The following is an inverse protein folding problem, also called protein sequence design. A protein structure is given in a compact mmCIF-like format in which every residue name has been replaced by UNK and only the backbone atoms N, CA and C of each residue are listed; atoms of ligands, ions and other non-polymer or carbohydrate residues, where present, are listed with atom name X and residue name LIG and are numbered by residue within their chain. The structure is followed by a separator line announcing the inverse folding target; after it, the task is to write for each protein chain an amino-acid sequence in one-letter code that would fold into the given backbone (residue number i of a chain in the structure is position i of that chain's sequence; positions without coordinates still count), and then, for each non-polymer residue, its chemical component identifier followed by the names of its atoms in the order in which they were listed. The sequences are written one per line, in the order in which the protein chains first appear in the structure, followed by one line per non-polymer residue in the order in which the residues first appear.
data_IF_481304900738
#
_entry.id   IF_481304900738
#
_cell.length_a   1.000
_cell.length_b   1.000
_cell.length_c   1.000
_cell.angle_alpha   90.00
_cell.angle_beta   90.00
_cell.angle_gamma   90.00
#
_symmetry.space_group_name_H-M   'P 1'
#
loop_
_entity.id
_entity.type
_entity.pdbx_description
1 polymer ?
#
# COMPACT_ATOMS: atom_id res chain seq x y z
N UNK A 1 45.72 -9.17 -2.52
CA UNK A 1 45.78 -8.57 -3.41
C UNK A 1 46.69 -8.48 -4.97
N UNK A 2 46.01 -8.70 -6.07
CA UNK A 2 46.91 -8.30 -7.22
C UNK A 2 48.13 -7.80 -6.82
N UNK A 3 49.71 -7.27 -6.78
CA UNK A 3 50.37 -6.62 -6.62
C UNK A 3 51.10 -6.85 -8.36
N UNK A 4 50.88 -5.42 -8.85
CA UNK A 4 51.86 -4.98 -10.12
C UNK A 4 53.12 -4.51 -10.29
N UNK A 5 53.36 -3.82 -9.03
CA UNK A 5 54.49 -2.90 -8.95
C UNK A 5 55.56 -3.25 -8.09
N UNK A 6 55.79 -4.26 -7.30
CA UNK A 6 56.81 -4.53 -6.46
C UNK A 6 57.08 -5.96 -5.75
N UNK A 7 57.83 -6.66 -5.60
CA UNK A 7 58.19 -7.71 -4.80
C UNK A 7 58.15 -8.78 -5.98
N UNK A 8 59.49 -9.28 -6.29
CA UNK A 8 59.79 -10.64 -7.28
C UNK A 8 58.74 -12.26 -6.45
N UNK A 9 58.43 -12.11 -5.65
CA UNK A 9 57.93 -13.11 -4.97
C UNK A 9 56.38 -12.66 -3.78
N UNK A 10 55.85 -13.65 -3.79
CA UNK A 10 54.24 -13.29 -2.78
C UNK A 10 55.05 -12.62 -1.27
N UNK A 11 54.46 -12.03 -1.25
CA UNK A 11 54.47 -11.64 0.61
C UNK A 11 53.21 -10.88 0.87
N UNK A 12 53.27 -10.74 2.57
CA UNK A 12 52.20 -10.45 3.30
C UNK A 12 52.75 -10.21 4.52
N UNK A 13 51.79 -9.28 5.27
CA UNK A 13 52.22 -8.18 6.25
C UNK A 13 52.09 -9.76 7.48
N UNK A 14 53.03 -9.55 8.87
CA UNK A 14 52.73 -9.86 9.80
C UNK A 14 51.14 -10.25 10.11
N UNK A 15 50.24 -8.87 9.99
CA UNK A 15 49.22 -8.81 11.17
C UNK A 15 48.26 -9.57 9.71
N UNK A 16 48.01 -9.35 8.62
CA UNK A 16 47.72 -10.43 7.37
C UNK A 16 47.48 -11.66 7.73
N UNK A 17 49.01 -12.34 8.26
CA UNK A 17 48.92 -13.56 8.53
C UNK A 17 48.07 -14.01 10.10
N UNK A 18 48.17 -13.07 11.26
CA UNK A 18 47.54 -13.26 12.01
C UNK A 18 46.02 -13.64 11.77
N UNK A 19 45.52 -12.53 10.54
CA UNK A 19 43.67 -12.23 10.31
C UNK A 19 43.90 -14.10 9.91
N UNK A 20 44.86 -14.64 8.65
CA UNK A 20 44.50 -15.65 8.29
C UNK A 20 44.77 -16.71 9.15
N UNK A 21 45.15 -16.83 10.14
CA UNK A 21 44.93 -17.46 11.20
C UNK A 21 43.95 -17.33 12.19
N UNK A 22 43.60 -16.96 12.39
CA UNK A 22 42.07 -16.98 12.95
C UNK A 22 41.11 -17.15 12.35
N UNK A 23 40.87 -16.92 10.54
CA UNK A 23 39.87 -17.29 9.95
C UNK A 23 40.25 -18.99 9.45
N UNK A 24 40.76 -19.52 8.99
CA UNK A 24 41.43 -20.85 8.80
C UNK A 24 41.99 -21.48 9.45
N UNK A 25 42.13 -21.30 10.49
CA UNK A 25 42.89 -21.98 11.25
C UNK A 25 44.72 -22.16 11.79
N UNK A 26 45.05 -22.38 13.02
CA UNK A 26 46.30 -22.15 12.68
C UNK A 26 47.40 -22.24 12.07
N UNK A 27 47.83 -21.66 11.10
CA UNK A 27 49.36 -22.06 10.22
C UNK A 27 50.56 -21.57 11.14
N UNK A 28 51.48 -22.60 10.95
CA UNK A 28 52.64 -22.30 11.50
C UNK A 28 53.24 -21.09 10.25
N UNK A 29 54.49 -20.33 10.55
CA UNK A 29 55.34 -19.86 9.93
C UNK A 29 56.80 -20.84 9.91
N UNK A 30 56.90 -21.44 8.88
CA UNK A 30 58.00 -21.85 8.57
C UNK A 30 59.63 -20.73 8.09
N UNK A 31 60.27 -21.27 9.63
CA UNK A 31 61.48 -20.55 9.51
C UNK A 31 62.80 -20.77 8.56
N UNK A 32 62.32 -21.79 8.29
CA UNK A 32 63.49 -22.56 7.05
C UNK A 32 63.52 -21.50 6.65
N UNK A 33 63.08 -20.69 5.89
CA UNK A 33 63.15 -19.80 5.04
C UNK A 33 63.16 -17.84 5.63
N UNK A 34 63.58 -17.98 6.77
CA UNK A 34 64.08 -16.41 7.34
C UNK A 34 65.00 -16.07 6.62
N UNK A 35 65.14 -14.48 5.92
CA UNK A 35 65.74 -14.32 5.26
C UNK A 35 65.57 -14.42 4.21
N UNK A 36 65.02 -14.75 3.39
CA UNK A 36 64.88 -15.42 1.60
C UNK A 36 64.18 -14.29 0.85
N UNK A 37 64.19 -13.04 1.61
CA UNK A 37 63.32 -12.09 0.47
C UNK A 37 63.30 -10.79 1.39
N UNK A 38 64.16 -9.75 0.73
CA UNK A 38 64.28 -8.70 0.90
C UNK A 38 63.32 -8.21 -0.02
N UNK A 39 61.73 -7.35 0.53
CA UNK A 39 60.86 -7.11 0.05
C UNK A 39 61.17 -5.23 0.26
N UNK A 40 61.05 -4.57 -0.96
CA UNK A 40 61.56 -2.88 -0.81
C UNK A 40 60.12 -2.28 -0.82
N UNK A 41 59.27 -0.85 -0.03
CA UNK A 41 58.44 -0.56 0.06
C UNK A 41 58.77 0.65 0.09
N UNK A 42 58.10 1.55 -1.31
CA UNK A 42 58.65 3.09 -0.94
C UNK A 42 60.39 2.68 -1.05
N UNK A 43 60.79 3.79 0.14
CA UNK A 43 62.44 4.36 0.91
C UNK A 43 62.38 3.56 1.86
N UNK A 44 61.59 2.09 2.15
CA UNK A 44 62.37 1.38 3.09
C UNK A 44 62.42 -0.21 2.63
N UNK A 45 63.41 -0.91 3.32
CA UNK A 45 63.49 -2.88 2.56
C UNK A 45 62.99 -3.19 4.07
N UNK A 46 62.98 -3.92 4.15
CA UNK A 46 62.44 -5.47 5.04
C UNK A 46 62.57 -7.04 4.68
N UNK A 47 62.87 -7.65 5.65
CA UNK A 47 63.25 -8.97 5.36
C UNK A 47 62.36 -9.90 5.83
N UNK A 48 62.06 -11.36 5.58
CA UNK A 48 61.23 -11.91 5.53
C UNK A 48 61.47 -12.75 6.84
N UNK A 49 60.30 -12.98 7.74
CA UNK A 49 60.49 -13.82 9.03
C UNK A 49 60.50 -15.22 8.84
N UNK A 50 60.26 -15.44 7.69
CA UNK A 50 59.72 -16.78 7.19
C UNK A 50 58.56 -17.21 5.98
N UNK A 51 58.18 -18.38 5.96
CA UNK A 51 57.09 -18.19 4.90
C UNK A 51 55.64 -19.06 5.55
N UNK A 52 54.60 -19.17 4.97
CA UNK A 52 53.68 -19.86 5.09
C UNK A 52 53.19 -20.10 3.37
N UNK A 53 52.51 -21.41 3.66
CA UNK A 53 51.69 -21.87 2.33
C UNK A 53 50.35 -22.00 2.41
N UNK A 54 50.16 -21.38 2.24
CA UNK A 54 48.08 -21.28 1.65
C UNK A 54 47.29 -21.90 0.87
N UNK A 55 46.76 -22.80 0.52
CA UNK A 55 45.41 -23.11 -0.24
C UNK A 55 44.58 -22.30 -0.68
N UNK A 56 44.96 -21.68 -1.99
CA UNK A 56 44.27 -20.42 -2.62
C UNK A 56 43.13 -21.19 -3.47
N UNK A 57 42.29 -20.69 -4.31
CA UNK A 57 41.34 -21.19 -5.37
C UNK A 57 42.37 -20.96 -6.52
N UNK A 58 43.40 -20.74 -6.39
CA UNK A 58 44.21 -20.44 -7.80
C UNK A 58 44.94 -22.14 -7.59
N UNK A 59 45.38 -22.78 -6.32
CA UNK A 59 45.83 -23.48 -6.29
C UNK A 59 46.52 -23.18 -4.76
N UNK A 60 47.88 -24.07 -4.27
CA UNK A 60 48.94 -23.86 -3.06
C UNK A 60 49.67 -22.75 -3.50
N UNK A 61 49.69 -21.87 -3.14
CA UNK A 61 50.52 -20.41 -2.79
C UNK A 61 51.76 -19.74 -1.67
N UNK A 62 53.14 -19.85 -1.86
CA UNK A 62 53.51 -19.44 -0.98
C UNK A 62 53.83 -17.82 -0.74
N UNK A 63 53.66 -17.36 0.69
CA UNK A 63 53.39 -15.92 0.67
C UNK A 63 54.96 -15.95 2.22
N UNK A 64 55.77 -14.94 1.64
CA UNK A 64 56.80 -14.44 2.53
C UNK A 64 56.36 -13.70 3.36
N UNK A 65 56.41 -13.77 4.76
CA UNK A 65 55.70 -12.86 5.95
C UNK A 65 56.62 -11.82 6.29
N UNK A 66 56.39 -10.49 6.51
CA UNK A 66 57.00 -10.07 6.60
C UNK A 66 56.62 -8.88 8.00
N UNK A 67 57.68 -7.94 8.61
CA UNK A 67 57.21 -7.48 9.71
C UNK A 67 56.24 -5.93 9.50
N UNK A 68 55.80 -5.82 8.68
CA UNK A 68 55.03 -4.80 8.02
C UNK A 68 53.59 -4.55 8.03
N UNK A 69 52.44 -3.43 7.93
CA UNK A 69 51.67 -3.39 7.71
C UNK A 69 51.01 -3.81 6.40
N UNK A 70 51.23 -4.46 5.41
CA UNK A 70 51.27 -4.85 3.80
C UNK A 70 50.28 -5.68 3.94
N UNK A 71 49.30 -5.74 2.99
CA UNK A 71 47.92 -6.53 3.00
C UNK A 71 48.99 -7.90 1.97
N UNK A 72 48.04 -8.92 2.24
CA UNK A 72 48.45 -10.16 1.32
C UNK A 72 48.70 -9.69 -0.22
N UNK A 73 49.94 -9.91 -1.13
CA UNK A 73 50.33 -9.46 -1.54
C UNK A 73 50.82 -10.84 -2.93
N UNK A 74 49.44 -10.77 -3.99
CA UNK A 74 50.84 -11.68 -4.99
C UNK A 74 51.12 -11.28 -6.35
N UNK A 75 52.25 -11.80 -6.18
CA UNK A 75 53.27 -11.28 -6.82
C UNK A 75 52.93 -12.03 -9.05
N UNK A 76 53.40 -11.08 -9.80
CA UNK A 76 53.08 -11.27 -10.95
C UNK A 76 54.00 -12.51 -11.30
N UNK A 77 54.89 -12.64 -10.84
CA UNK A 77 56.33 -13.68 -11.14
C UNK A 77 55.67 -14.99 -10.43
N UNK A 78 55.17 -14.67 -9.48
CA UNK A 78 54.64 -16.11 -9.18
C UNK A 78 53.21 -16.84 -9.64
N UNK A 79 52.89 -15.78 -10.14
CA UNK A 79 51.23 -16.16 -11.07
C UNK A 79 51.66 -16.66 -12.42
N UNK A 80 53.02 -16.10 -13.62
CA UNK A 80 53.65 -16.31 -14.74
C UNK A 80 53.72 -17.78 -14.34
N UNK A 81 54.84 -18.42 -13.73
CA UNK A 81 55.01 -19.76 -12.96
C UNK A 81 53.89 -20.48 -12.68
N UNK A 82 53.31 -20.26 -12.49
CA UNK A 82 51.76 -20.91 -12.49
C UNK A 82 50.92 -21.03 -13.76
N UNK A 83 50.90 -20.00 -14.82
CA UNK A 83 50.53 -19.79 -15.73
C UNK A 83 48.88 -19.41 -15.51
N UNK A 84 48.75 -18.18 -14.35
CA UNK A 84 47.89 -17.82 -14.29
C UNK A 84 47.67 -15.84 -15.07
N UNK A 85 46.45 -16.28 -15.33
CA UNK A 85 46.48 -15.03 -16.58
C UNK A 85 45.11 -13.42 -15.94
N UNK A 86 45.56 -12.78 -15.82
CA UNK A 86 45.02 -11.62 -14.99
C UNK A 86 43.90 -11.00 -16.57
N UNK A 87 42.67 -11.59 -16.26
CA UNK A 87 41.69 -10.86 -17.59
C UNK A 87 41.25 -9.28 -16.72
N UNK A 88 42.05 -8.06 -17.23
CA UNK A 88 41.63 -6.85 -16.12
C UNK A 88 40.16 -6.72 -16.62
N UNK A 89 39.85 -6.82 -17.85
CA UNK A 89 38.75 -5.75 -18.87
C UNK A 89 37.42 -6.88 -18.30
N UNK A 90 37.13 -8.37 -18.05
CA UNK A 90 36.47 -8.73 -17.67
C UNK A 90 36.24 -8.89 -15.81
N UNK A 91 37.35 -8.53 -15.14
CA UNK A 91 37.64 -8.72 -13.69
C UNK A 91 37.42 -10.43 -13.73
N UNK A 92 38.15 -11.28 -14.26
CA UNK A 92 38.34 -12.68 -13.87
C UNK A 92 39.79 -12.28 -14.02
N UNK A 93 40.21 -13.90 -13.10
CA UNK A 93 41.60 -14.81 -13.36
C UNK A 93 41.56 -15.65 -14.00
N UNK A 94 42.15 -16.14 -14.53
CA UNK A 94 42.20 -17.80 -15.45
C UNK A 94 43.24 -18.39 -14.98
N UNK A 95 43.13 -19.25 -14.24
CA UNK A 95 43.86 -20.74 -13.53
C UNK A 95 44.64 -21.09 -15.28
N UNK A 96 45.81 -21.97 -14.95
CA UNK A 96 46.52 -22.76 -16.15
C UNK A 96 45.77 -23.79 -16.46
N UNK A 97 44.65 -24.16 -15.86
CA UNK A 97 43.59 -25.20 -16.47
C UNK A 97 42.31 -24.28 -16.89
N UNK A 98 42.37 -23.61 -17.08
CA UNK A 98 40.73 -22.60 -17.95
C UNK A 98 40.25 -22.51 -16.88
N UNK A 99 40.13 -22.27 -15.66
CA UNK A 99 39.10 -21.89 -14.50
C UNK A 99 38.94 -20.22 -14.41
N UNK A 100 38.04 -20.32 -14.56
CA UNK A 100 37.40 -18.48 -14.23
C UNK A 100 37.33 -18.40 -12.53
N UNK A 101 38.36 -17.28 -12.20
CA UNK A 101 38.27 -17.03 -10.63
C UNK A 101 37.63 -15.52 -10.83
N UNK A 102 36.16 -14.83 -10.29
CA UNK A 102 35.66 -13.51 -10.22
C UNK A 102 37.07 -12.90 -9.36
N UNK A 103 37.03 -11.81 -9.53
CA UNK A 103 37.95 -10.60 -8.82
C UNK A 103 37.33 -9.42 -8.87
N UNK A 104 37.21 -8.90 -7.45
CA UNK A 104 36.93 -8.21 -7.32
C UNK A 104 37.69 -6.60 -7.44
N UNK A 105 37.76 -5.11 -7.95
CA UNK A 105 38.74 -3.92 -7.92
C UNK A 105 38.25 -3.10 -7.14
N UNK A 106 39.13 -2.78 -5.73
CA UNK A 106 39.22 -1.86 -4.60
C UNK A 106 40.04 -1.15 -4.71
N UNK A 107 39.99 -0.21 -4.30
CA UNK A 107 41.31 1.53 -4.09
C UNK A 107 41.59 0.94 -5.56
N UNK A 108 41.38 1.07 -6.34
CA UNK A 108 42.56 0.88 -8.03
C UNK A 108 43.22 -0.27 -8.07
N UNK A 109 42.79 -1.80 -7.17
CA UNK A 109 43.84 -2.82 -7.55
C UNK A 109 42.40 -4.41 -7.11
N UNK A 110 43.43 -5.10 -8.04
CA UNK A 110 42.47 -6.31 -7.95
C UNK A 110 42.58 -6.92 -6.91
N UNK A 111 41.71 -7.47 -6.66
CA UNK A 111 41.27 -8.08 -5.05
C UNK A 111 40.56 -9.56 -5.69
N UNK A 112 41.33 -11.02 -5.11
CA UNK A 112 41.03 -12.22 -5.10
C UNK A 112 39.94 -12.32 -4.00
N UNK A 113 39.01 -12.44 -4.20
CA UNK A 113 37.93 -12.93 -3.34
C UNK A 113 38.02 -14.79 -3.29
N UNK A 114 38.06 -15.45 -1.78
CA UNK A 114 38.10 -16.55 -1.38
C UNK A 114 37.69 -16.72 0.25
N UNK A 115 37.09 -17.74 0.81
CA UNK A 115 36.53 -18.18 1.99
C UNK A 115 35.67 -17.27 2.34
N UNK A 116 35.37 -17.54 3.22
CA UNK A 116 34.28 -16.05 3.82
C UNK A 116 34.28 -14.57 3.57
N UNK A 117 35.26 -14.46 2.25
CA UNK A 117 35.64 -13.04 1.66
C UNK A 117 34.74 -13.28 0.34
N UNK A 118 34.34 -14.49 -0.15
CA UNK A 118 33.80 -14.95 -1.29
C UNK A 118 32.41 -14.69 -1.17
N UNK A 119 31.97 -14.95 0.33
CA UNK A 119 30.45 -14.82 0.89
C UNK A 119 29.88 -13.54 0.61
N UNK A 120 31.05 -12.36 0.57
CA UNK A 120 30.61 -11.02 0.35
C UNK A 120 30.08 -10.67 -1.33
N UNK A 121 29.72 -11.38 -1.43
CA UNK A 121 28.69 -11.28 -2.50
C UNK A 121 27.02 -11.67 -1.47
N UNK A 122 27.17 -10.47 -0.48
CA UNK A 122 26.60 -9.97 -0.24
C UNK A 122 25.14 -10.38 0.40
N UNK A 123 25.30 -11.45 1.10
CA UNK A 123 23.81 -12.19 1.52
C UNK A 123 23.70 -11.28 3.05
N UNK A 124 22.87 -10.23 2.90
CA UNK A 124 22.48 -9.44 3.99
C UNK A 124 21.90 -10.46 4.79
N UNK A 125 22.30 -10.38 6.10
CA UNK A 125 21.51 -11.32 7.26
C UNK A 125 20.33 -10.59 7.48
N UNK A 126 19.22 -11.59 8.50
CA UNK A 126 17.99 -10.50 8.91
C UNK A 126 18.22 -9.44 9.27
N UNK A 127 19.20 -9.51 10.47
CA UNK A 127 19.83 -8.58 11.46
C UNK A 127 19.89 -6.89 10.90
N UNK A 128 20.76 -7.04 9.67
CA UNK A 128 21.13 -6.29 8.88
C UNK A 128 20.01 -5.46 7.57
N UNK A 129 19.04 -6.55 7.45
CA UNK A 129 17.56 -6.20 6.41
C UNK A 129 16.65 -5.34 7.54
N UNK A 130 16.40 -5.56 8.96
CA UNK A 130 16.10 -5.53 9.41
C UNK A 130 16.27 -3.65 10.43
N UNK A 131 17.90 -3.23 10.32
CA UNK A 131 18.73 -2.49 10.62
C UNK A 131 18.53 -1.19 9.03
N UNK A 132 18.10 -1.87 8.09
CA UNK A 132 18.21 -0.92 6.75
C UNK A 132 16.80 -0.84 6.52
N UNK A 133 15.54 -1.00 7.12
CA UNK A 133 14.46 -1.31 7.13
C UNK A 133 13.74 0.02 7.98
N UNK A 134 14.32 0.03 9.21
CA UNK A 134 14.81 0.66 10.33
C UNK A 134 15.32 2.34 9.51
N UNK A 135 16.40 1.91 9.28
CA UNK A 135 17.42 3.11 9.03
C UNK A 135 16.48 4.24 7.81
N UNK A 136 16.14 3.59 6.68
CA UNK A 136 15.35 3.99 5.31
C UNK A 136 13.77 4.21 5.62
N UNK A 137 13.62 4.16 6.74
CA UNK A 137 12.43 4.54 7.61
C UNK A 137 11.08 4.00 6.92
N UNK A 138 10.84 2.75 7.42
CA UNK A 138 9.86 1.67 7.50
C UNK A 138 9.82 1.27 5.89
N UNK A 139 10.62 1.48 4.78
CA UNK A 139 9.86 1.04 3.96
C UNK A 139 9.19 -0.42 2.93
N UNK A 140 8.61 -0.46 2.38
CA UNK A 140 7.64 -1.27 2.01
C UNK A 140 8.74 -2.65 1.51
N UNK A 141 8.51 -4.01 1.52
CA UNK A 141 9.62 -5.25 1.46
C UNK A 141 9.89 -4.93 -0.20
N UNK A 142 8.85 -4.56 -1.14
CA UNK A 142 9.01 -4.48 -2.56
C UNK A 142 10.01 -3.26 -2.81
N UNK A 143 10.22 -1.79 -2.13
CA UNK A 143 11.07 -0.72 -2.36
C UNK A 143 12.43 -1.40 -1.96
N UNK A 144 12.32 -1.99 -1.01
CA UNK A 144 13.89 -1.99 -0.63
C UNK A 144 14.38 -3.12 -1.29
N UNK A 145 13.63 -4.41 -1.62
CA UNK A 145 14.27 -5.09 -2.80
C UNK A 145 14.78 -4.60 -3.71
N UNK A 146 13.87 -3.69 -4.43
CA UNK A 146 14.13 -3.13 -5.88
C UNK A 146 15.26 -1.95 -5.18
N UNK A 147 15.80 -1.68 -4.25
CA UNK A 147 16.91 -0.66 -3.69
C UNK A 147 17.94 -1.38 -3.70
N UNK A 148 18.15 -2.87 -3.24
CA UNK A 148 19.16 -4.22 -2.91
C UNK A 148 19.48 -4.61 -4.36
N UNK A 149 18.13 -4.63 -5.16
CA UNK A 149 18.79 -5.03 -6.60
C UNK A 149 19.32 -4.50 -7.50
N UNK A 150 18.94 -3.08 -7.36
CA UNK A 150 19.93 -1.97 -8.39
C UNK A 150 21.44 -1.70 -7.04
N UNK A 151 21.42 -2.04 -6.19
CA UNK A 151 22.84 -2.13 -5.12
C UNK A 151 23.83 -3.50 -5.19
N UNK A 152 23.22 -4.25 -6.39
CA UNK A 152 24.10 -5.49 -6.52
C UNK A 152 23.55 -6.44 -5.61
N UNK A 153 22.91 -6.32 -4.39
CA UNK A 153 22.25 -7.35 -3.61
C UNK A 153 20.96 -8.35 -4.44
N UNK A 154 21.18 -9.37 -5.31
CA UNK A 154 20.59 -9.87 -6.25
C UNK A 154 20.06 -11.50 -5.22
N UNK A 155 20.08 -11.49 -4.06
CA UNK A 155 19.66 -12.76 -2.79
C UNK A 155 17.87 -12.85 -3.49
N UNK A 156 17.44 -14.04 -3.66
CA UNK A 156 16.05 -14.73 -3.89
C UNK A 156 15.46 -14.49 -2.65
N UNK A 157 16.34 -14.73 -1.18
CA UNK A 157 15.77 -14.71 0.15
C UNK A 157 15.01 -13.43 0.68
N UNK A 158 16.08 -12.35 0.07
CA UNK A 158 15.65 -11.02 0.95
C UNK A 158 13.94 -10.33 0.69
N UNK A 159 13.43 -10.72 0.02
CA UNK A 159 12.12 -10.66 -0.36
C UNK A 159 10.98 -11.40 0.74
N UNK A 160 11.33 -12.63 0.60
CA UNK A 160 10.79 -13.49 2.02
C UNK A 160 10.88 -12.69 3.08
N UNK A 161 12.06 -12.72 3.78
CA UNK A 161 12.77 -12.05 4.94
C UNK A 161 12.19 -10.60 5.35
N UNK A 162 12.23 -9.46 4.44
CA UNK A 162 11.89 -8.08 4.15
C UNK A 162 10.07 -8.44 4.43
N UNK A 163 9.13 -9.22 3.80
CA UNK A 163 8.04 -9.08 4.18
C UNK A 163 8.14 -9.76 5.60
N UNK A 164 8.21 -10.80 6.10
CA UNK A 164 8.68 -11.13 7.52
C UNK A 164 8.83 -10.01 8.52
N UNK A 165 9.82 -8.98 8.00
CA UNK A 165 10.21 -7.89 8.85
C UNK A 165 9.33 -6.85 9.17
N UNK A 166 8.32 -6.54 7.73
CA UNK A 166 7.57 -5.67 7.48
C UNK A 166 6.42 -5.95 8.20
N UNK A 167 5.79 -7.26 8.23
CA UNK A 167 4.76 -7.67 8.99
C UNK A 167 4.80 -7.95 10.50
N UNK A 168 6.18 -8.12 10.51
CA UNK A 168 5.87 -8.27 12.56
C UNK A 168 6.95 -6.44 13.03
N UNK A 169 6.94 -5.83 12.72
CA UNK A 169 7.44 -4.20 13.20
C UNK A 169 6.38 -3.76 13.81
N UNK A 170 6.66 -3.48 15.00
CA UNK A 170 5.17 -2.54 15.83
C UNK A 170 5.06 -1.13 14.96
N UNK A 171 6.10 -0.58 14.68
CA UNK A 171 6.03 0.66 14.03
C UNK A 171 5.08 0.42 12.76
N UNK A 172 5.50 0.06 11.57
CA UNK A 172 4.56 -0.80 10.61
C UNK A 172 3.43 -0.78 10.29
N UNK A 173 3.05 -1.74 11.86
CA UNK A 173 1.61 -2.09 12.18
C UNK A 173 0.93 -1.49 12.46
N UNK A 174 1.35 0.19 13.63
CA UNK A 174 0.94 1.20 13.73
C UNK A 174 0.61 2.02 13.11
N UNK A 175 1.15 2.14 11.57
CA UNK A 175 0.98 3.11 11.19
C UNK A 175 0.46 2.55 9.82
N UNK A 176 0.26 1.44 9.09
CA UNK A 176 -0.58 0.33 8.57
C UNK A 176 -1.83 1.04 8.47
N UNK A 177 -2.48 1.55 7.45
CA UNK A 177 -3.76 1.52 7.28
C UNK A 177 -4.89 -0.06 7.99
N UNK A 178 -5.81 0.49 8.67
CA UNK A 178 -6.73 0.10 9.44
C UNK A 178 -7.36 -1.65 8.12
N UNK A 179 -7.42 -2.28 8.78
CA UNK A 179 -7.56 -3.92 8.44
C UNK A 179 -8.94 -3.55 7.62
N UNK A 180 -9.16 -3.62 6.36
CA UNK A 180 -10.59 -4.10 5.74
C UNK A 180 -11.54 -4.94 6.52
N UNK A 181 -12.13 -4.23 6.87
CA UNK A 181 -13.35 -4.94 7.51
C UNK A 181 -14.49 -5.54 6.49
N UNK A 182 -14.87 -6.89 6.42
CA UNK A 182 -15.79 -7.55 5.82
C UNK A 182 -17.04 -7.00 6.20
N UNK A 183 -17.51 -6.40 5.17
CA UNK A 183 -19.09 -5.54 5.26
C UNK A 183 -20.04 -6.31 4.44
N UNK A 184 -20.59 -6.50 5.28
CA UNK A 184 -22.32 -7.62 5.03
C UNK A 184 -22.94 -6.97 5.72
N UNK A 185 -24.16 -6.99 5.13
CA UNK A 185 -25.51 -5.58 5.19
C UNK A 185 -26.38 -6.95 5.36
N UNK A 186 -27.02 -7.24 6.78
CA UNK A 186 -27.93 -7.79 6.78
C UNK A 186 -29.00 -7.59 6.58
N UNK A 187 -29.62 -8.09 5.09
CA UNK A 187 -31.74 -7.16 4.93
C UNK A 187 -32.56 -7.97 5.61
N UNK A 188 -33.71 -7.29 5.96
CA UNK A 188 -34.30 -8.06 6.05
C UNK A 188 -35.43 -7.89 5.62
N UNK A 189 -36.47 -8.99 4.47
CA UNK A 189 -37.52 -8.80 4.07
C UNK A 189 -37.97 -7.67 4.20
N UNK A 190 -38.53 -6.59 3.95
CA UNK A 190 -39.21 -6.07 4.02
C UNK A 190 -40.42 -5.63 2.92
N UNK A 191 -41.68 -5.42 3.27
CA UNK A 191 -43.03 -4.89 2.72
C UNK A 191 -43.12 -3.67 2.28
N UNK A 192 -43.84 -3.40 1.27
CA UNK A 192 -44.05 -2.21 0.83
C UNK A 192 -44.46 -1.55 1.60
N UNK A 193 -44.03 0.02 2.13
CA UNK A 193 -44.38 0.74 3.28
C UNK A 193 -44.83 0.46 4.41
N UNK A 194 -44.04 -0.57 4.55
CA UNK A 194 -43.62 -0.80 5.92
C UNK A 194 -42.14 -0.07 7.18
N UNK A 195 -41.43 0.76 6.46
CA UNK A 195 -40.29 1.23 6.46
C UNK A 195 -40.13 2.39 5.02
N UNK A 196 -40.16 3.84 6.00
CA UNK A 196 -39.25 4.88 5.07
C UNK A 196 -38.29 5.32 4.92
N UNK A 197 -37.53 5.89 4.04
CA UNK A 197 -36.34 6.78 4.13
C UNK A 197 -36.93 8.09 3.82
N UNK A 198 -36.48 9.21 4.35
CA UNK A 198 -37.05 10.62 4.50
C UNK A 198 -35.82 10.91 4.95
N UNK A 199 -34.81 12.67 3.60
CA UNK A 199 -34.48 13.33 4.10
C UNK A 199 -34.45 15.02 2.65
N UNK A 200 -34.31 15.60 3.47
CA UNK A 200 -34.03 17.27 2.71
C UNK A 200 -33.36 17.47 1.99
N UNK A 201 -33.43 17.22 0.94
CA UNK A 201 -32.42 17.69 -0.58
C UNK A 201 -32.53 18.95 -1.19
N UNK A 202 -31.73 19.80 -2.00
CA UNK A 202 -31.33 21.00 -2.67
C UNK A 202 -31.32 20.96 -4.14
N UNK A 203 -31.83 21.19 -4.27
CA UNK A 203 -32.19 21.58 -6.24
C UNK A 203 -32.48 23.29 -6.32
N UNK A 204 -31.37 23.40 -6.52
CA UNK A 204 -31.28 24.80 -7.36
C UNK A 204 -31.50 25.74 -6.00
N UNK A 205 -31.09 25.13 -5.48
CA UNK A 205 -30.86 26.35 -4.11
C UNK A 205 -32.48 25.73 -3.38
N UNK A 206 -33.19 25.58 -3.59
CA UNK A 206 -34.73 25.17 -3.21
C UNK A 206 -34.58 23.88 -2.43
N UNK A 207 -35.40 23.51 -1.55
CA UNK A 207 -35.58 22.55 -0.62
C UNK A 207 -36.45 21.70 -0.85
N UNK A 208 -36.26 20.14 -1.14
CA UNK A 208 -37.24 19.28 -1.23
C UNK A 208 -37.25 18.39 -0.60
N UNK A 209 -38.48 18.05 0.22
CA UNK A 209 -38.67 16.45 0.63
C UNK A 209 -38.37 15.25 -0.04
N UNK A 210 -37.36 14.29 0.34
CA UNK A 210 -37.45 13.24 -0.34
C UNK A 210 -37.95 12.24 0.07
N UNK A 211 -38.60 10.94 -0.47
CA UNK A 211 -38.28 9.98 0.13
C UNK A 211 -38.88 9.00 -0.61
N UNK A 212 -38.17 7.80 -0.08
CA UNK A 212 -37.89 6.80 -0.17
C UNK A 212 -38.58 5.54 0.54
N UNK A 213 -39.08 4.33 -0.25
CA UNK A 213 -39.26 3.15 0.33
C UNK A 213 -38.65 2.13 0.42
N UNK A 214 -38.51 1.11 1.35
CA UNK A 214 -37.26 0.25 1.34
C UNK A 214 -37.13 -0.91 0.93
N UNK A 215 -38.61 -1.07 0.87
CA UNK A 215 -38.83 -2.64 -0.11
C UNK A 215 -38.68 -2.57 -1.58
N UNK A 216 -39.61 -1.67 -1.96
CA UNK A 216 -39.69 -1.41 -3.53
C UNK A 216 -39.34 -0.29 -4.37
N UNK A 217 -38.42 0.61 -3.26
CA UNK A 217 -37.23 1.72 -3.66
C UNK A 217 -38.24 2.73 -4.72
N UNK A 218 -39.32 2.58 -4.16
CA UNK A 218 -40.62 3.63 -4.75
C UNK A 218 -40.16 5.19 -4.44
N UNK A 219 -40.21 6.55 -5.12
CA UNK A 219 -39.26 7.41 -4.72
C UNK A 219 -40.51 8.36 -4.69
N UNK A 220 -40.82 9.21 -3.74
CA UNK A 220 -41.64 10.12 -3.73
C UNK A 220 -40.73 12.15 -3.47
N UNK A 221 -41.19 12.61 -4.28
CA UNK A 221 -40.33 14.48 -3.69
C UNK A 221 -41.45 15.26 -3.41
N UNK A 222 -41.37 16.56 -3.07
CA UNK A 222 -41.98 17.99 -2.56
C UNK A 222 -40.97 18.80 -2.25
N UNK A 223 -42.10 20.22 -3.00
CA UNK A 223 -41.21 21.14 -2.43
C UNK A 223 -41.38 21.72 -1.21
N UNK A 224 -40.60 21.92 -0.65
CA UNK A 224 -40.63 23.01 0.87
C UNK A 224 -40.56 24.20 0.50
N UNK A 225 -41.80 25.24 1.46
CA UNK A 225 -41.84 26.59 1.43
C UNK A 225 -40.79 27.00 2.93
N UNK A 226 -40.83 25.96 3.57
CA UNK A 226 -39.84 26.15 5.20
C UNK A 226 -39.53 25.35 5.44
N UNK A 227 -38.55 24.97 6.45
CA UNK A 227 -38.25 24.17 7.02
C UNK A 227 -38.65 23.48 8.98
N UNK A 228 -40.05 24.69 8.58
CA UNK A 228 -40.57 23.86 10.28
C UNK A 228 -41.73 22.82 10.10
N UNK A 229 -40.82 21.75 11.37
CA UNK A 229 -41.50 20.66 11.86
C UNK A 229 -42.65 20.55 11.18
N UNK A 230 -44.22 21.27 11.60
CA UNK A 230 -45.14 21.27 11.30
C UNK A 230 -44.91 21.35 9.27
N UNK A 231 -44.81 21.74 9.06
CA UNK A 231 -44.80 21.90 7.56
C UNK A 231 -44.35 20.81 6.71
N UNK A 232 -43.00 19.92 7.64
CA UNK A 232 -42.65 19.17 6.73
C UNK A 232 -43.15 17.98 7.34
N UNK A 233 -43.80 17.67 7.92
CA UNK A 233 -45.15 16.75 8.30
C UNK A 233 -46.46 16.98 7.59
N UNK A 234 -46.25 17.90 7.41
CA UNK A 234 -47.99 18.27 6.40
C UNK A 234 -47.59 18.12 4.99
N UNK A 235 -45.95 18.13 4.71
CA UNK A 235 -45.65 17.78 3.66
C UNK A 235 -45.11 16.20 3.40
N UNK A 236 -44.87 15.73 4.20
CA UNK A 236 -44.79 13.97 4.49
C UNK A 236 -46.15 13.90 4.51
N UNK A 237 -47.38 14.37 4.74
CA UNK A 237 -48.84 13.92 5.04
C UNK A 237 -49.38 14.39 3.58
N UNK A 238 -48.90 15.50 2.67
CA UNK A 238 -49.31 15.79 1.10
C UNK A 238 -48.75 15.11 0.26
N UNK A 239 -47.40 14.53 0.89
CA UNK A 239 -46.74 13.36 -0.24
C UNK A 239 -47.86 11.97 0.31
N UNK A 240 -48.02 11.62 1.14
CA UNK A 240 -49.10 10.75 1.83
C UNK A 240 -50.70 10.84 1.09
N UNK A 241 -50.83 12.22 1.06
CA UNK A 241 -52.70 12.42 0.92
C UNK A 241 -53.24 13.24 -0.25
N UNK A 242 -54.18 12.62 -1.14
CA UNK A 242 -54.96 13.62 -2.02
C UNK A 242 -55.58 14.50 -0.87
N UNK A 243 -55.56 15.42 -1.19
CA UNK A 243 -56.44 16.68 -1.11
C UNK A 243 -57.15 17.00 -2.14
N UNK A 244 -58.73 17.07 -2.14
CA UNK A 244 -59.30 17.09 -3.25
C UNK A 244 -59.40 18.31 -3.79
N UNK A 245 -59.37 17.70 -5.41
CA UNK A 245 -59.18 18.76 -6.48
C UNK A 245 -57.74 19.30 -7.31
N UNK A 246 -56.68 19.26 -6.55
CA UNK A 246 -55.43 18.98 -7.19
C UNK A 246 -54.77 18.24 -7.52
N UNK A 247 -54.43 17.69 -9.06
CA UNK A 247 -53.55 16.33 -8.66
C UNK A 247 -52.39 16.63 -8.09
N UNK A 248 -51.97 16.07 -7.31
CA UNK A 248 -50.77 15.59 -6.95
C UNK A 248 -50.19 14.42 -6.47
N UNK A 249 -49.47 14.04 -7.46
CA UNK A 249 -49.49 12.24 -6.92
C UNK A 249 -49.03 11.74 -5.43
N UNK A 250 -50.05 11.03 -4.64
CA UNK A 250 -50.46 10.87 -3.31
C UNK A 250 -49.98 9.44 -3.13
N UNK A 251 -48.74 9.17 -2.46
CA UNK A 251 -47.96 8.22 -1.67
C UNK A 251 -49.07 7.38 -0.91
N UNK A 252 -50.09 6.47 -1.29
CA UNK A 252 -50.58 5.61 -0.54
C UNK A 252 -51.70 6.08 0.77
N UNK A 253 -52.89 6.93 0.60
CA UNK A 253 -53.67 7.07 1.39
C UNK A 253 -55.31 6.29 1.10
N UNK A 254 -54.84 5.26 -0.04
CA UNK A 254 -56.63 5.17 -0.31
C UNK A 254 -56.52 3.30 0.04
N UNK A 255 -55.42 2.99 0.32
CA UNK A 255 -55.30 1.51 0.71
C UNK A 255 -54.66 0.51 1.86
N UNK A 256 -53.30 1.45 2.21
CA UNK A 256 -52.38 0.92 3.13
C UNK A 256 -51.99 1.72 4.47
N UNK A 257 -52.56 2.95 4.47
CA UNK A 257 -52.28 3.82 5.50
C UNK A 257 -50.66 4.30 6.09
N UNK A 258 -50.60 5.05 6.93
CA UNK A 258 -49.29 5.51 7.53
C UNK A 258 -47.84 4.01 7.48
N UNK A 259 -46.84 4.26 7.15
CA UNK A 259 -45.55 3.32 7.70
C UNK A 259 -45.68 3.00 8.87
N UNK A 260 -45.12 1.89 9.64
CA UNK A 260 -44.69 1.29 10.75
C UNK A 260 -43.51 2.71 11.62
N UNK A 261 -42.60 2.78 10.37
CA UNK A 261 -41.56 3.16 10.55
C UNK A 261 -40.64 4.21 9.51
N UNK A 262 -40.32 5.87 10.21
CA UNK A 262 -39.50 6.45 9.58
C UNK A 262 -38.34 6.59 9.65
N UNK A 263 -37.86 6.56 8.96
CA UNK A 263 -36.35 7.05 9.08
C UNK A 263 -34.94 7.62 8.82
N UNK A 264 -34.80 8.69 9.58
CA UNK A 264 -34.32 10.16 8.85
C UNK A 264 -32.98 10.08 9.21
N UNK A 265 -32.46 11.50 8.93
CA UNK A 265 -31.37 12.10 9.19
C UNK A 265 -31.50 12.39 10.31
N UNK A 266 -30.28 12.99 11.55
CA UNK A 266 -30.38 13.98 12.54
C UNK A 266 -30.82 15.58 12.41
N UNK A 267 -31.16 15.69 11.44
CA UNK A 267 -31.77 16.68 11.28
C UNK A 267 -32.87 17.66 11.96
N UNK A 268 -32.36 19.24 12.48
CA UNK A 268 -32.94 19.78 13.70
C UNK A 268 -34.64 19.47 13.60
N UNK A 269 -35.26 19.44 12.23
CA UNK A 269 -36.47 19.25 12.20
C UNK A 269 -37.11 18.00 12.39
N UNK A 270 -37.11 17.02 11.76
CA UNK A 270 -36.84 15.84 12.15
C UNK A 270 -36.83 15.06 13.35
N UNK A 271 -36.08 15.69 14.42
CA UNK A 271 -35.78 15.45 16.13
C UNK A 271 -36.77 16.05 16.78
N UNK A 272 -37.17 16.86 16.35
CA UNK A 272 -38.28 18.20 17.12
C UNK A 272 -39.15 17.36 17.80
N UNK A 273 -39.57 17.69 18.76
CA UNK A 273 -40.76 17.24 19.93
C UNK A 273 -42.13 17.39 19.31
N UNK A 274 -42.25 18.09 18.29
CA UNK A 274 -43.48 18.60 17.67
C UNK A 274 -43.87 16.98 16.32
N UNK A 275 -42.85 16.48 15.72
CA UNK A 275 -42.47 16.05 14.46
C UNK A 275 -42.75 14.62 15.81
N UNK A 276 -42.16 13.94 16.42
CA UNK A 276 -42.24 12.87 17.38
C UNK A 276 -43.61 12.86 17.59
N UNK A 277 -44.23 14.35 17.62
CA UNK A 277 -45.45 13.94 18.54
C UNK A 277 -46.57 13.41 17.53
N UNK A 278 -46.23 13.84 15.99
CA UNK A 278 -47.52 14.02 15.40
C UNK A 278 -47.14 12.13 14.74
N UNK A 279 -45.98 11.49 14.83
CA UNK A 279 -45.95 10.14 14.58
C UNK A 279 -46.18 9.38 15.75
N UNK A 280 -45.99 9.52 16.79
CA UNK A 280 -46.67 8.89 18.02
C UNK A 280 -48.12 9.23 17.78
N UNK A 281 -48.99 9.95 17.56
CA UNK A 281 -50.56 9.63 17.01
C UNK A 281 -51.01 9.05 15.98
N UNK A 282 -50.36 8.70 14.60
CA UNK A 282 -49.73 7.88 14.07
C UNK A 282 -50.30 6.27 14.43
N UNK A 283 -48.88 5.99 15.39
CA UNK A 283 -48.48 5.07 16.13
C UNK A 283 -47.15 4.93 15.17
N UNK A 284 -46.81 5.51 14.75
CA UNK A 284 -44.91 5.33 13.76
C UNK A 284 -44.12 5.90 14.45
N UNK A 285 -43.13 4.73 14.47
CA UNK A 285 -41.82 4.68 14.78
C UNK A 285 -41.33 5.98 14.07
N UNK A 286 -40.08 6.57 14.56
CA UNK A 286 -39.17 7.50 14.08
C UNK A 286 -37.86 6.84 14.82
N UNK A 287 -36.82 6.71 13.25
CA UNK A 287 -35.83 5.99 14.17
C UNK A 287 -34.42 7.08 13.05
N UNK A 288 -33.68 7.73 14.20
CA UNK A 288 -32.78 8.70 13.64
C UNK A 288 -31.53 7.73 13.19
N UNK A 289 -30.68 8.20 12.62
CA UNK A 289 -30.03 7.33 11.59
C UNK A 289 -28.48 8.27 12.35
N UNK A 290 -27.40 7.37 12.86
CA UNK A 290 -26.55 7.76 14.07
C UNK A 290 -25.52 8.73 12.90
N UNK A 291 -25.31 9.71 13.32
CA UNK A 291 -24.00 10.38 12.97
C UNK A 291 -22.53 9.90 12.63
N UNK A 292 -22.49 9.07 12.90
CA UNK A 292 -21.43 8.64 12.96
C UNK A 292 -21.42 7.07 12.05
N UNK A 293 -22.49 6.69 11.34
CA UNK A 293 -22.88 5.48 10.55
C UNK A 293 -22.88 5.76 8.83
N UNK A 294 -22.37 6.69 8.14
CA UNK A 294 -22.54 6.86 7.19
C UNK A 294 -23.44 5.61 6.01
N UNK A 295 -23.29 4.52 6.68
CA UNK A 295 -23.96 3.31 5.29
C UNK A 295 -25.15 3.77 5.76
N UNK A 296 -26.24 4.17 6.61
CA UNK A 296 -27.80 4.13 7.07
C UNK A 296 -28.03 5.16 6.48
N UNK A 297 -27.36 6.08 6.53
CA UNK A 297 -27.98 7.27 5.48
C UNK A 297 -27.45 7.23 3.56
N UNK A 298 -26.22 6.34 3.57
CA UNK A 298 -25.72 6.48 1.90
C UNK A 298 -26.99 5.52 1.66
N UNK A 299 -28.17 4.84 2.01
CA UNK A 299 -29.35 4.67 0.82
C UNK A 299 -30.03 5.70 0.55
N UNK A 300 -30.48 6.93 1.10
CA UNK A 300 -31.36 7.71 0.69
C UNK A 300 -30.10 8.47 -0.57
N UNK A 301 -29.16 8.88 0.05
CA UNK A 301 -27.86 9.66 -0.72
C UNK A 301 -27.40 9.28 -2.06
N UNK A 302 -27.96 7.72 -1.80
CA UNK A 302 -27.49 6.61 -3.59
C UNK A 302 -28.80 7.49 -4.75
N UNK A 303 -29.73 7.70 -3.93
CA UNK A 303 -30.84 8.33 -4.99
C UNK A 303 -30.86 9.89 -5.19
N UNK A 304 -30.23 10.85 -4.58
CA UNK A 304 -29.63 11.90 -4.62
C UNK A 304 -29.10 12.48 -5.82
N UNK A 305 -28.23 11.32 -6.41
CA UNK A 305 -27.03 11.54 -7.41
C UNK A 305 -28.75 11.51 -8.39
N UNK A 306 -28.53 10.19 -8.96
CA UNK A 306 -29.78 10.23 -9.84
C UNK A 306 -31.04 11.13 -10.32
N UNK A 307 -31.27 11.15 -9.26
CA UNK A 307 -32.56 12.40 -9.17
C UNK A 307 -32.06 13.50 -9.34
N UNK A 308 -31.01 14.20 -9.12
CA UNK A 308 -31.02 15.15 -9.91
C UNK A 308 -30.27 15.39 -11.20
N UNK A 309 -29.61 14.36 -11.72
CA UNK A 309 -29.45 14.05 -12.95
C UNK A 309 -31.00 14.38 -13.72
N UNK A 310 -31.89 13.21 -13.54
CA UNK A 310 -33.13 13.23 -14.00
C UNK A 310 -34.09 14.01 -13.82
N UNK A 311 -33.70 15.20 -12.94
CA UNK A 311 -34.73 16.54 -12.87
C UNK A 311 -33.89 17.54 -13.77
N UNK A 312 -32.53 17.65 -14.21
CA UNK A 312 -31.44 18.79 -14.57
C UNK A 312 -32.06 18.15 -16.24
N UNK A 313 -31.50 16.78 -16.65
CA UNK A 313 -32.11 16.84 -17.89
C UNK A 313 -33.75 16.96 -18.68
N UNK A 314 -34.95 16.83 -17.49
CA UNK A 314 -35.94 17.51 -18.09
C UNK A 314 -35.99 18.67 -18.12
N UNK A 315 -35.73 19.19 -16.71
CA UNK A 315 -35.73 20.58 -16.89
C UNK A 315 -34.94 21.65 -18.28
N UNK A 316 -33.92 20.97 -18.74
CA UNK A 316 -33.73 21.57 -20.30
C UNK A 316 -34.26 21.12 -21.07
N UNK A 317 -34.92 19.94 -21.20
CA UNK A 317 -36.04 19.38 -22.42
C UNK A 317 -37.27 19.96 -22.34
N UNK A 318 -38.08 20.31 -21.17
CA UNK A 318 -39.17 21.38 -21.09
C UNK A 318 -39.14 22.87 -21.25
N UNK A 319 -37.70 23.61 -21.08
CA UNK A 319 -37.55 24.69 -21.70
C UNK A 319 -37.49 25.45 -20.23
N UNK A 320 -36.75 26.43 -20.98
CA UNK A 320 -36.54 27.77 -19.61
C UNK A 320 -38.03 28.79 -19.36
N UNK A 321 -39.09 28.15 -18.31
CA UNK A 321 -39.71 29.25 -17.79
C UNK A 321 -39.83 28.52 -16.35
N UNK A 322 -38.96 29.34 -15.20
CA UNK A 322 -38.82 28.89 -13.86
C UNK A 322 -40.13 29.08 -12.68
N UNK A 323 -41.15 29.26 -13.77
CA UNK A 323 -42.75 29.06 -13.01
C UNK A 323 -42.39 28.00 -11.92
N UNK A 324 -43.10 28.29 -10.57
CA UNK A 324 -43.62 27.48 -9.65
C UNK A 324 -44.20 26.36 -10.01
N UNK A 325 -45.25 26.12 -11.06
CA UNK A 325 -46.13 25.76 -11.83
C UNK A 325 -45.25 24.52 -12.78
N UNK A 326 -44.03 25.30 -13.68
CA UNK A 326 -43.31 24.11 -13.77
C UNK A 326 -42.24 23.27 -13.30
N UNK A 327 -41.64 24.41 -12.16
CA UNK A 327 -40.73 23.33 -11.63
C UNK A 327 -41.67 21.95 -10.66
N UNK A 328 -42.68 22.36 -10.26
CA UNK A 328 -43.98 21.21 -9.81
C UNK A 328 -44.05 20.17 -11.08
N UNK A 329 -44.22 20.56 -11.85
CA UNK A 329 -44.64 19.57 -13.52
C UNK A 329 -42.89 18.66 -13.36
N UNK A 330 -42.17 19.15 -13.54
CA UNK A 330 -40.40 19.20 -14.24
C UNK A 330 -40.29 17.60 -12.90
N UNK A 331 -40.43 17.98 -11.37
CA UNK A 331 -40.51 17.39 -10.36
C UNK A 331 -41.03 16.28 -10.51
N UNK A 332 -42.26 16.33 -10.89
CA UNK A 332 -43.20 15.32 -10.96
C UNK A 332 -42.57 13.89 -12.33
N UNK A 333 -42.51 14.47 -13.24
CA UNK A 333 -41.64 14.39 -14.65
C UNK A 333 -40.28 12.96 -14.32
N UNK A 334 -39.57 13.81 -13.18
CA UNK A 334 -38.53 13.52 -13.14
C UNK A 334 -38.37 11.89 -11.87
N UNK A 335 -39.50 12.51 -10.79
CA UNK A 335 -39.94 11.26 -9.38
C UNK A 335 -40.40 9.63 -10.66
N UNK A 336 -41.15 10.44 -11.79
CA UNK A 336 -41.93 9.17 -12.43
C UNK A 336 -40.86 8.41 -12.91
N UNK A 337 -40.07 9.09 -13.95
CA UNK A 337 -39.14 8.36 -14.61
C UNK A 337 -38.05 7.72 -14.19
N UNK A 338 -37.63 7.84 -12.80
CA UNK A 338 -36.77 7.74 -12.22
C UNK A 338 -37.80 5.69 -11.25
N UNK A 339 -38.78 6.29 -10.90
CA UNK A 339 -39.57 5.11 -10.67
C UNK A 339 -39.82 4.36 -11.72
N UNK A 340 -39.93 4.70 -13.03
CA UNK A 340 -39.93 3.54 -14.02
C UNK A 340 -38.61 2.81 -14.67
N UNK A 341 -37.37 3.39 -13.76
CA UNK A 341 -36.38 3.24 -14.20
C UNK A 341 -34.80 2.92 -13.57
N UNK A 342 -35.05 2.60 -12.11
CA UNK A 342 -34.21 2.65 -11.20
C UNK A 342 -34.39 1.59 -10.17
N UNK A 343 -35.65 0.93 -10.49
CA UNK A 343 -35.93 -0.59 -9.46
C UNK A 343 -35.00 -1.18 -9.13
N UNK A 344 -35.02 -1.78 -7.90
CA UNK A 344 -34.16 -2.70 -7.59
C UNK A 344 -34.81 -4.14 -8.05
N UNK A 345 -33.71 -4.83 -8.32
CA UNK A 345 -34.09 -6.16 -8.76
C UNK A 345 -34.92 -6.42 -10.13
N UNK A 346 -35.04 -5.42 -10.97
CA UNK A 346 -35.66 -5.08 -11.95
C UNK A 346 -37.57 -4.97 -11.82
N UNK A 347 -37.66 -4.97 -10.62
CA UNK A 347 -38.79 -4.24 -9.94
C UNK A 347 -39.22 -3.03 -9.97
N UNK A 348 -40.07 -2.50 -11.60
CA UNK A 348 -40.59 -1.24 -11.59
C UNK A 348 -42.09 -0.85 -10.76
N UNK A 349 -41.59 -0.25 -9.25
CA UNK A 349 -42.64 -0.02 -8.42
C UNK A 349 -44.24 0.59 -9.35
N UNK A 350 -43.99 0.67 -10.60
CA UNK A 350 -45.12 1.70 -11.23
C UNK A 350 -45.55 0.90 -12.22
N UNK A 351 -44.86 -0.14 -12.88
CA UNK A 351 -45.52 -1.59 -13.83
C UNK A 351 -46.09 -2.72 -13.70
#
# INVERSE_FOLDING_TARGET
MIDTGAAVKSTAGYNQYLAYCHLFGKTYIDRSNEGAVNATFGIGSTISIGSITINTPIGECTFHILKTSTPLLLSFNDMDKKGIVLNNLQNYIVDGNGKKIPISRRFGHPFMMWGPMATSNCYLTETELRTLHRRFGHPSAIKLVNLLDKAGHEDPQHRRLLENINKHCDKCQKYAGAPMRFKFTLRDDVDFNHSIFVDVMYIDGSPILHVVDEATRFQAAKWLKNMSSSHIWNMLRACWSLVKGKACNSWIDVYLGPPDIINHDAGTSFTSHEFRQYAMSLSIKTKEAPVESPNTISFVERYHTPFRRAYRVIKEEIGANDSDEQKAITLQVAIKAINDTAGYDGIVPTL
#
